data_IF_200551853627
#
_entry.id   IF_200551853627
#
_cell.length_a   1.000
_cell.length_b   1.000
_cell.length_c   1.000
_cell.angle_alpha   90.00
_cell.angle_beta   90.00
_cell.angle_gamma   90.00
#
_symmetry.space_group_name_H-M   'P 1'
#
loop_
_entity.id
_entity.type
_entity.pdbx_description
1 polymer ?
#
# COMPACT_ATOMS: atom_id res chain seq x y z
N UNK A 1 -10.94 11.78 -39.82
CA UNK A 1 -10.25 11.79 -38.79
C UNK A 1 -8.61 10.99 -39.51
N UNK A 2 -7.36 12.19 -39.32
CA UNK A 2 -6.63 11.64 -40.06
C UNK A 2 -5.68 11.25 -38.51
N UNK A 3 -4.88 10.33 -39.18
CA UNK A 3 -3.90 9.41 -38.37
C UNK A 3 -3.01 10.38 -37.19
N UNK A 4 -2.58 11.35 -37.99
CA UNK A 4 -1.71 12.42 -37.14
C UNK A 4 -2.39 13.04 -35.58
N UNK A 5 -4.00 12.88 -35.48
CA UNK A 5 -4.46 13.71 -34.64
C UNK A 5 -4.74 12.24 -33.37
N UNK A 6 -4.44 11.61 -33.43
CA UNK A 6 -4.71 10.33 -32.45
C UNK A 6 -3.57 9.53 -32.10
N UNK A 7 -2.69 9.98 -32.50
CA UNK A 7 -0.95 10.23 -32.34
C UNK A 7 -0.34 10.99 -31.44
N UNK A 8 -0.83 11.74 -31.67
CA UNK A 8 -0.74 13.06 -30.88
C UNK A 8 -1.57 13.52 -29.75
N UNK A 9 -2.84 13.12 -29.61
CA UNK A 9 -3.45 12.67 -28.65
C UNK A 9 -2.99 11.47 -27.56
N UNK A 10 -2.88 10.47 -27.78
CA UNK A 10 -1.94 9.47 -27.07
C UNK A 10 -0.52 9.66 -26.47
N UNK A 11 0.16 10.57 -27.09
CA UNK A 11 1.39 11.12 -26.50
C UNK A 11 1.40 11.94 -25.78
N UNK A 12 0.16 12.98 -25.48
CA UNK A 12 -0.20 13.82 -24.85
C UNK A 12 -1.22 13.23 -23.57
N UNK A 13 -2.25 12.14 -23.86
CA UNK A 13 -2.41 11.64 -22.73
C UNK A 13 -1.62 10.61 -22.29
N UNK A 14 -0.19 10.08 -22.38
CA UNK A 14 1.04 9.38 -21.97
C UNK A 14 1.97 10.60 -21.38
N UNK A 15 1.80 11.80 -21.53
CA UNK A 15 2.57 12.90 -21.02
C UNK A 15 1.72 12.95 -19.44
N UNK A 16 1.03 13.58 -19.80
CA UNK A 16 -0.62 13.20 -18.66
C UNK A 16 -0.67 12.77 -17.56
N UNK A 17 -0.23 10.99 -17.96
CA UNK A 17 -0.43 10.17 -16.99
C UNK A 17 0.85 10.15 -16.21
N UNK A 18 2.10 10.37 -17.30
CA UNK A 18 3.23 10.18 -16.19
C UNK A 18 3.33 11.56 -15.04
N UNK A 19 2.73 12.68 -15.32
CA UNK A 19 2.77 13.68 -14.53
C UNK A 19 1.98 13.10 -13.51
N UNK A 20 0.73 12.70 -13.57
CA UNK A 20 -0.16 12.33 -12.41
C UNK A 20 0.38 11.03 -11.61
N UNK A 21 1.23 10.31 -12.01
CA UNK A 21 1.91 8.77 -11.70
C UNK A 21 2.95 9.51 -10.30
N UNK A 22 3.53 10.73 -10.90
CA UNK A 22 4.44 11.65 -10.30
C UNK A 22 3.84 12.55 -8.81
N UNK A 23 2.72 12.71 -8.84
CA UNK A 23 1.33 13.25 -8.28
C UNK A 23 1.18 12.59 -6.99
N UNK A 24 1.02 11.03 -7.57
CA UNK A 24 0.20 10.66 -6.53
C UNK A 24 1.32 9.97 -5.94
N UNK A 25 2.88 9.05 -6.21
CA UNK A 25 3.79 8.77 -5.64
C UNK A 25 4.08 9.99 -4.70
N UNK A 26 4.36 11.00 -4.78
CA UNK A 26 4.45 12.18 -3.63
C UNK A 26 3.02 11.72 -2.16
N UNK A 27 2.18 11.91 -3.07
CA UNK A 27 0.52 11.65 -2.13
C UNK A 27 1.28 10.32 -1.14
N UNK A 28 0.96 9.44 -1.72
CA UNK A 28 1.76 8.04 -1.53
C UNK A 28 2.72 8.35 -0.46
N UNK A 29 3.75 8.97 -0.73
CA UNK A 29 4.54 9.15 0.80
C UNK A 29 4.18 9.78 1.82
N UNK A 30 3.61 11.17 1.65
CA UNK A 30 2.71 11.63 2.84
C UNK A 30 1.79 10.88 3.45
N UNK A 31 0.88 10.45 2.71
CA UNK A 31 -0.16 9.31 3.28
C UNK A 31 0.51 8.09 4.76
N UNK A 32 1.34 7.78 3.63
CA UNK A 32 2.52 6.59 4.73
C UNK A 32 3.34 7.49 5.67
N UNK A 33 3.64 8.79 5.49
CA UNK A 33 4.46 9.07 6.71
C UNK A 33 3.29 9.33 8.00
N UNK A 34 2.31 9.99 7.56
CA UNK A 34 1.09 10.53 7.75
C UNK A 34 0.42 9.04 9.21
N UNK A 35 0.24 8.43 8.32
CA UNK A 35 0.07 6.85 8.55
C UNK A 35 0.72 6.23 9.73
N UNK A 36 1.69 6.37 9.50
CA UNK A 36 2.92 5.82 10.22
C UNK A 36 3.29 6.76 11.40
N UNK A 37 3.14 8.08 11.20
CA UNK A 37 3.49 8.53 12.32
C UNK A 37 2.34 8.64 13.49
N UNK A 38 0.63 8.75 12.89
CA UNK A 38 -0.44 8.16 13.72
C UNK A 38 0.04 6.77 14.62
N UNK A 39 0.35 5.99 14.06
CA UNK A 39 0.36 4.63 14.34
C UNK A 39 1.43 4.90 15.93
N UNK A 40 2.94 5.13 15.53
CA UNK A 40 4.11 5.55 16.34
C UNK A 40 3.64 6.40 17.40
N UNK A 41 3.11 7.82 17.28
CA UNK A 41 2.28 7.91 18.60
C UNK A 41 1.16 7.48 19.31
N UNK A 42 0.24 6.60 18.58
CA UNK A 42 -0.58 5.75 19.64
C UNK A 42 -0.10 4.76 19.96
N UNK A 43 0.89 4.27 20.04
CA UNK A 43 2.10 2.98 20.63
C UNK A 43 2.63 3.87 21.29
N UNK A 44 3.70 4.91 21.10
CA UNK A 44 4.00 5.76 21.90
C UNK A 44 3.23 6.39 23.19
N UNK A 45 1.75 6.53 23.21
CA UNK A 45 0.54 6.70 24.27
C UNK A 45 0.47 5.75 25.15
N UNK A 46 0.20 4.63 24.57
CA UNK A 46 -0.44 3.36 24.69
C UNK A 46 0.95 2.54 25.90
N UNK A 47 2.04 2.33 24.94
CA UNK A 47 2.83 1.84 25.45
C UNK A 47 3.85 2.14 26.78
N UNK A 48 4.48 3.20 26.17
CA UNK A 48 5.29 3.91 27.08
C UNK A 48 4.20 5.19 27.85
N UNK A 49 3.44 6.01 27.61
CA UNK A 49 2.55 6.89 28.30
C UNK A 49 1.96 6.37 29.18
N UNK A 50 0.89 5.25 28.65
CA UNK A 50 -0.07 4.20 29.55
C UNK A 50 0.47 3.02 29.75
N UNK A 51 1.83 2.14 30.24
CA UNK A 51 2.56 1.88 30.60
C UNK A 51 1.59 0.42 30.04
N UNK A 52 0.88 0.02 28.96
CA UNK A 52 0.64 -1.29 28.66
C UNK A 52 2.00 -1.89 27.68
N UNK A 53 2.24 -2.85 28.12
CA UNK A 53 3.26 -3.86 27.84
C UNK A 53 2.78 -4.26 26.24
N UNK A 54 1.41 -4.68 26.04
CA UNK A 54 0.93 -4.99 24.24
C UNK A 54 1.41 -4.20 24.12
N UNK A 55 1.19 -2.85 23.74
CA UNK A 55 1.85 -1.90 22.71
C UNK A 55 3.12 -1.58 22.19
N UNK A 56 4.19 -2.28 23.46
CA UNK A 56 5.86 -2.18 23.57
C UNK A 56 6.50 -2.86 22.44
N UNK A 57 5.66 -3.82 21.89
CA UNK A 57 6.18 -4.72 21.30
C UNK A 57 6.93 -4.93 19.65
N UNK A 58 5.78 -3.76 19.19
CA UNK A 58 5.94 -3.36 17.61
C UNK A 58 6.49 -1.92 17.52
N UNK A 59 7.14 -1.10 18.86
CA UNK A 59 7.60 0.08 19.19
C UNK A 59 9.23 0.26 17.85
N UNK A 60 10.47 -1.30 18.37
CA UNK A 60 11.25 -0.83 17.32
C UNK A 60 11.34 -0.98 15.75
N UNK A 61 9.84 -1.74 15.28
CA UNK A 61 9.67 -1.88 13.86
C UNK A 61 9.03 -0.85 13.65
N UNK A 62 8.03 -0.26 14.10
CA UNK A 62 7.38 0.84 13.59
C UNK A 62 8.72 2.38 13.70
N UNK A 63 9.44 2.31 14.67
CA UNK A 63 10.69 3.40 14.66
C UNK A 63 11.02 3.45 13.55
N UNK A 64 11.45 2.23 13.53
CA UNK A 64 12.61 1.52 12.42
C UNK A 64 11.91 1.94 10.50
N UNK A 65 10.35 1.51 10.63
CA UNK A 65 9.64 1.74 9.60
C UNK A 65 9.33 3.55 9.25
N UNK A 66 9.25 4.12 10.59
CA UNK A 66 9.04 5.30 10.19
C UNK A 66 10.20 6.25 9.75
N UNK A 67 11.34 5.81 10.48
CA UNK A 67 12.67 6.70 9.58
C UNK A 67 12.75 6.37 7.91
N UNK A 68 12.64 5.51 7.77
CA UNK A 68 12.67 4.44 6.61
C UNK A 68 11.79 5.56 5.73
N UNK A 69 10.93 5.77 6.15
CA UNK A 69 9.40 6.72 5.36
C UNK A 69 9.44 7.69 5.31
N UNK A 70 10.22 8.47 6.15
CA UNK A 70 10.90 10.04 6.57
C UNK A 70 12.36 9.96 5.62
N UNK A 71 13.10 9.19 5.19
CA UNK A 71 14.14 9.26 4.64
C UNK A 71 13.75 9.34 3.07
N UNK A 72 12.53 8.31 2.72
CA UNK A 72 12.22 7.93 1.09
C UNK A 72 11.15 9.08 0.92
N UNK A 73 10.38 9.69 1.91
CA UNK A 73 9.66 11.25 1.61
C UNK A 73 10.47 12.21 1.39
N UNK A 74 11.76 12.43 2.18
CA UNK A 74 12.93 13.27 1.91
C UNK A 74 13.43 13.38 0.70
N UNK A 75 14.41 12.13 0.28
CA UNK A 75 14.77 11.73 -0.77
C UNK A 75 13.87 11.97 -2.03
N UNK A 76 12.08 11.60 -1.80
CA UNK A 76 11.80 11.61 -3.08
C UNK A 76 11.13 13.13 -3.55
N UNK A 77 11.06 14.26 -2.71
CA UNK A 77 11.61 15.50 -3.04
C UNK A 77 12.21 15.90 -3.68
N UNK A 78 13.59 15.49 -4.05
CA UNK A 78 14.71 16.08 -4.73
C UNK A 78 14.87 15.39 -6.30
N UNK A 79 14.07 13.98 -6.12
CA UNK A 79 14.81 13.32 -7.55
C UNK A 79 13.48 12.48 -8.10
N UNK A 80 13.27 13.01 -9.19
CA UNK A 80 12.00 12.26 -10.16
C UNK A 80 11.81 10.78 -10.37
N UNK A 81 13.15 10.58 -10.00
CA UNK A 81 13.66 9.27 -10.45
C UNK A 81 12.99 8.10 -9.16
N UNK A 82 13.04 8.63 -8.12
CA UNK A 82 12.53 7.68 -6.55
C UNK A 82 10.89 7.66 -7.00
N UNK A 83 10.49 8.55 -7.52
CA UNK A 83 8.89 8.55 -7.94
C UNK A 83 8.26 7.61 -9.30
N UNK A 84 9.23 7.03 -9.54
CA UNK A 84 8.70 5.92 -10.41
C UNK A 84 9.08 4.86 -9.91
N UNK A 85 9.77 4.15 -9.09
CA UNK A 85 10.11 3.65 -7.83
C UNK A 85 9.39 3.43 -6.85
N UNK A 86 8.51 4.60 -6.53
CA UNK A 86 7.47 4.42 -5.26
C UNK A 86 6.19 3.57 -5.44
N UNK A 87 6.41 3.80 -6.57
CA UNK A 87 5.00 2.52 -6.35
C UNK A 87 5.28 0.62 -6.51
N UNK A 88 6.48 0.91 -6.20
CA UNK A 88 6.81 -0.74 -6.05
C UNK A 88 7.36 -0.58 -4.68
N UNK A 89 7.72 0.08 -3.90
CA UNK A 89 8.01 0.60 -2.64
C UNK A 89 6.73 -0.18 -1.34
N UNK A 90 5.69 -0.29 -1.79
CA UNK A 90 4.59 -0.70 -1.22
C UNK A 90 4.37 -1.91 -1.12
N UNK A 91 4.67 -2.76 -2.40
CA UNK A 91 4.66 -4.15 -2.26
C UNK A 91 5.86 -4.89 -1.60
N UNK A 92 7.08 -3.66 -1.92
CA UNK A 92 8.07 -4.75 -1.30
C UNK A 92 9.10 -3.85 -0.38
N UNK A 93 9.02 -3.58 0.27
CA UNK A 93 8.79 -2.53 1.69
C UNK A 93 7.84 -2.77 2.74
N UNK A 94 6.41 -1.69 1.90
CA UNK A 94 5.69 -1.42 3.20
C UNK A 94 5.28 -3.21 3.80
N UNK A 95 4.70 -3.95 2.81
CA UNK A 95 3.97 -5.04 2.80
C UNK A 95 5.02 -6.11 3.92
N UNK A 96 6.29 -6.21 3.66
CA UNK A 96 7.38 -6.61 4.71
C UNK A 96 7.21 -5.92 5.76
N UNK A 97 7.63 -5.20 5.89
CA UNK A 97 8.29 -4.10 7.43
C UNK A 97 6.62 -4.23 8.22
N UNK A 98 5.56 -3.96 7.36
CA UNK A 98 4.37 -4.39 8.21
C UNK A 98 3.81 -6.03 8.50
N UNK A 99 4.32 -6.84 7.83
CA UNK A 99 4.44 -8.12 8.21
C UNK A 99 5.60 -8.73 9.26
N UNK A 100 6.85 -8.12 9.55
CA UNK A 100 7.66 -8.16 10.58
C UNK A 100 7.20 -6.86 12.00
N UNK A 101 6.57 -6.09 11.68
CA UNK A 101 6.52 -5.50 12.82
C UNK A 101 5.25 -6.30 13.83
N UNK A 102 3.85 -7.34 12.77
CA UNK A 102 2.67 -7.82 13.54
C UNK A 102 3.25 -9.17 13.67
N UNK A 103 4.36 -9.84 13.31
CA UNK A 103 5.05 -10.61 13.85
C UNK A 103 5.64 -10.95 15.03
N UNK A 104 6.53 -9.42 14.89
CA UNK A 104 7.04 -9.68 16.32
C UNK A 104 6.05 -8.80 17.71
N UNK A 105 5.11 -8.69 17.07
CA UNK A 105 3.97 -7.91 18.02
C UNK A 105 3.17 -9.13 18.69
N UNK A 106 3.13 -10.86 18.01
CA UNK A 106 2.33 -11.89 18.32
C UNK A 106 2.36 -12.65 19.25
N UNK A 107 4.05 -12.26 19.95
CA UNK A 107 4.34 -12.64 21.67
C UNK A 107 3.87 -12.01 22.58
N UNK A 108 3.71 -10.52 22.03
CA UNK A 108 2.91 -9.94 23.35
C UNK A 108 1.65 -10.09 22.72
N UNK A 109 0.83 -10.57 22.14
CA UNK A 109 -0.51 -9.74 22.19
C UNK A 109 -1.45 -11.04 23.09
N UNK A 110 -2.45 -10.41 23.41
CA UNK A 110 -3.67 -11.00 24.32
C UNK A 110 -4.11 -12.54 23.88
N UNK A 111 -4.20 -11.90 22.01
CA UNK A 111 -4.91 -12.70 21.26
C UNK A 111 -4.26 -12.77 20.09
N UNK A 112 -3.51 -13.59 19.95
CA UNK A 112 -2.62 -14.00 18.51
C UNK A 112 -3.86 -14.00 17.12
N UNK A 113 -4.88 -14.65 17.10
CA UNK A 113 -5.59 -14.87 16.11
C UNK A 113 -6.60 -13.34 15.87
N UNK A 114 -6.62 -12.47 16.71
CA UNK A 114 -7.33 -11.21 16.67
C UNK A 114 -6.30 -10.27 16.17
N UNK A 115 -5.04 -10.36 16.31
CA UNK A 115 -4.09 -9.89 16.26
C UNK A 115 -3.79 -9.65 14.57
N UNK A 116 -3.23 -11.25 13.96
CA UNK A 116 -3.56 -11.74 12.48
C UNK A 116 -4.72 -11.42 11.92
N UNK A 117 -6.16 -11.40 12.35
CA UNK A 117 -6.82 -10.89 11.65
C UNK A 117 -6.83 -8.84 11.46
N UNK A 118 -6.54 -8.17 12.40
CA UNK A 118 -6.30 -7.38 12.51
C UNK A 118 -5.34 -6.60 10.82
N UNK A 119 -4.40 -7.39 10.71
CA UNK A 119 -3.88 -7.44 9.44
C UNK A 119 -4.02 -7.80 8.18
N UNK A 120 -5.01 -8.32 7.84
CA UNK A 120 -5.82 -8.37 7.08
C UNK A 120 -5.79 -6.80 6.51
N UNK A 121 -6.35 -6.61 7.30
CA UNK A 121 -7.03 -5.05 7.27
C UNK A 121 -5.63 -4.27 6.99
N UNK A 122 -4.49 -4.16 7.36
CA UNK A 122 -3.63 -3.39 7.09
C UNK A 122 -2.90 -3.56 5.83
N UNK A 123 -2.79 -4.97 5.44
CA UNK A 123 -2.71 -5.50 3.81
C UNK A 123 -3.84 -4.87 2.90
N UNK A 124 -5.07 -5.11 2.97
CA UNK A 124 -5.87 -4.25 2.26
C UNK A 124 -5.78 -2.75 2.34
N UNK A 125 -5.57 -1.95 3.23
CA UNK A 125 -5.48 -0.67 3.01
C UNK A 125 -3.88 -0.48 2.11
N UNK A 126 -2.85 -1.08 2.45
CA UNK A 126 -1.36 -1.19 1.58
C UNK A 126 -1.64 -1.68 0.05
N UNK A 127 -2.77 -2.97 -0.48
CA UNK A 127 -3.63 -3.21 -1.58
C UNK A 127 -4.18 -1.66 -2.18
N UNK A 128 -4.72 -0.90 -1.81
CA UNK A 128 -5.55 0.79 -1.98
C UNK A 128 -4.37 1.62 -2.02
N UNK A 129 -3.48 1.57 -1.06
CA UNK A 129 -2.39 2.96 -1.55
C UNK A 129 -1.65 2.29 -2.82
N UNK A 130 -1.35 0.96 -2.89
CA UNK A 130 -1.09 0.75 -4.40
C UNK A 130 -1.51 0.88 -5.84
N UNK A 131 -2.91 0.88 -5.57
CA UNK A 131 -3.87 0.94 -6.67
C UNK A 131 -3.65 2.83 -6.82
N UNK A 132 -3.12 3.91 -5.82
CA UNK A 132 -3.15 4.71 -6.24
C UNK A 132 -1.78 5.49 -7.34
N UNK A 133 -1.31 4.36 -7.31
CA UNK A 133 0.15 4.46 -8.11
C UNK A 133 -0.25 4.19 -9.29
N UNK A 134 -1.51 4.07 -9.92
CA UNK A 134 -1.57 3.89 -11.20
C UNK A 134 -1.21 2.70 -12.27
N UNK A 135 -0.90 1.83 -11.80
CA UNK A 135 -0.06 0.79 -12.37
C UNK A 135 -0.61 -0.34 -12.14
N UNK A 136 -1.48 -1.14 -13.02
CA UNK A 136 -2.16 -2.70 -12.39
C UNK A 136 -1.04 -3.83 -12.03
N UNK A 137 0.03 -3.66 -12.98
CA UNK A 137 1.13 -5.06 -12.04
C UNK A 137 1.50 -4.32 -10.57
N UNK A 138 1.59 -3.55 -10.08
CA UNK A 138 1.98 -2.83 -8.79
C UNK A 138 0.94 -3.24 -7.67
N UNK A 139 -0.13 -3.30 -8.59
CA UNK A 139 -1.55 -3.73 -7.45
C UNK A 139 -1.48 -5.33 -7.06
N UNK A 140 -1.08 -6.03 -8.42
CA UNK A 140 -0.95 -7.49 -8.14
C UNK A 140 0.31 -7.95 -7.76
N UNK A 141 1.76 -7.30 -7.59
CA UNK A 141 2.62 -7.29 -6.57
C UNK A 141 2.42 -7.39 -5.42
N UNK A 142 2.02 -6.04 -4.83
CA UNK A 142 1.66 -5.92 -3.84
C UNK A 142 0.44 -6.60 -3.02
N UNK A 143 -0.37 -7.20 -3.73
CA UNK A 143 -1.60 -8.34 -3.37
C UNK A 143 -0.37 -9.65 -3.23
N UNK A 144 -0.04 -10.16 -4.39
CA UNK A 144 0.87 -11.29 -4.14
C UNK A 144 1.66 -11.24 -2.64
N UNK A 145 2.70 -10.47 -2.25
CA UNK A 145 3.24 -10.26 -1.73
C UNK A 145 2.35 -10.03 -0.21
N UNK A 146 1.26 -9.04 -0.11
CA UNK A 146 -0.04 -9.55 0.69
C UNK A 146 -0.57 -10.97 1.57
N UNK A 147 -0.57 -11.96 0.28
CA UNK A 147 -0.89 -12.81 0.90
C UNK A 147 0.08 -13.99 1.21
N UNK A 148 1.66 -13.95 0.37
CA UNK A 148 1.83 -14.50 1.26
C UNK A 148 2.38 -14.39 2.36
N UNK A 149 2.47 -13.03 2.84
CA UNK A 149 2.79 -12.43 4.20
C UNK A 149 1.68 -12.94 4.68
N UNK A 150 0.40 -12.76 4.58
CA UNK A 150 -0.78 -12.87 5.71
C UNK A 150 -0.71 -14.35 5.65
N UNK A 151 -0.90 -14.89 4.96
CA UNK A 151 -0.92 -16.82 5.18
C UNK A 151 0.21 -17.11 6.11
N UNK A 152 1.54 -16.72 6.08
CA UNK A 152 2.60 -16.68 7.36
C UNK A 152 2.45 -16.10 8.27
N UNK A 153 1.61 -15.01 8.08
CA UNK A 153 1.50 -14.36 9.92
C UNK A 153 0.17 -15.70 10.38
N UNK A 154 -0.87 -15.75 9.57
CA UNK A 154 -2.35 -16.51 10.25
C UNK A 154 -1.51 -18.14 10.75
N UNK A 155 -0.76 -18.82 9.79
CA UNK A 155 -0.15 -20.11 10.55
C UNK A 155 0.57 -20.06 11.95
N UNK A 156 1.69 -18.50 11.93
CA UNK A 156 2.04 -18.31 12.61
C UNK A 156 1.29 -18.12 14.07
N UNK A 157 0.06 -17.63 13.76
CA UNK A 157 -0.81 -17.33 14.82
C UNK A 157 -1.91 -18.30 15.32
N UNK A 158 -1.44 -19.24 14.41
CA UNK A 158 -2.54 -20.35 15.34
C UNK A 158 -3.90 -20.28 14.54
N UNK A 159 -4.21 -19.51 13.22
CA UNK A 159 -5.63 -19.54 13.27
C UNK A 159 -5.68 -20.96 11.74
N UNK A 160 -7.33 -20.62 11.37
CA UNK A 160 -7.99 -22.28 10.97
C UNK A 160 -7.75 -21.85 9.64
N UNK A 161 -7.65 -22.45 8.62
CA UNK A 161 -7.56 -22.88 7.64
C UNK A 161 -8.63 -22.38 6.63
N UNK A 162 -9.88 -22.43 7.39
CA UNK A 162 -10.77 -21.11 6.77
C UNK A 162 -10.62 -19.90 6.91
N UNK A 163 -10.08 -19.46 7.94
CA UNK A 163 -9.74 -18.23 8.33
C UNK A 163 -8.53 -17.38 7.18
N UNK A 164 -7.48 -18.49 6.67
CA UNK A 164 -6.70 -18.19 5.93
C UNK A 164 -7.45 -17.95 4.14
N UNK A 165 -7.91 -18.96 3.74
CA UNK A 165 -8.83 -19.19 2.87
C UNK A 165 -9.40 -18.27 2.86
N UNK A 166 -10.33 -17.60 3.68
CA UNK A 166 -11.11 -16.57 3.82
C UNK A 166 -10.46 -15.25 3.63
N UNK A 167 -9.17 -14.78 4.26
CA UNK A 167 -8.17 -13.63 4.04
C UNK A 167 -7.54 -13.74 2.75
N UNK A 168 -6.84 -14.61 1.77
CA UNK A 168 -6.88 -14.80 0.53
C UNK A 168 -7.85 -14.63 -0.25
N UNK A 169 -8.85 -14.93 0.01
CA UNK A 169 -10.04 -14.32 -0.82
C UNK A 169 -10.69 -12.90 -0.75
N UNK A 170 -10.53 -12.32 0.40
CA UNK A 170 -10.71 -10.97 0.47
C UNK A 170 -9.50 -10.20 0.12
N UNK A 171 -8.16 -10.36 0.36
CA UNK A 171 -7.24 -9.58 -0.40
C UNK A 171 -7.03 -9.99 -1.71
N UNK A 172 -7.55 -10.94 -2.54
CA UNK A 172 -7.68 -11.23 -3.75
C UNK A 172 -8.37 -10.57 -4.26
N UNK A 173 -9.94 -10.71 -4.05
CA UNK A 173 -11.06 -9.80 -4.32
C UNK A 173 -10.87 -7.67 -4.00
N UNK A 174 -10.36 -7.46 -2.81
CA UNK A 174 -9.89 -6.37 -3.00
C UNK A 174 -8.71 -5.72 -4.00
N UNK A 175 -7.87 -6.76 -4.12
CA UNK A 175 -6.50 -5.97 -5.46
C UNK A 175 -7.48 -6.14 -7.03
N UNK A 176 -8.29 -7.29 -7.04
CA UNK A 176 -9.44 -7.24 -8.43
C UNK A 176 -10.18 -6.16 -8.42
N UNK A 177 -10.96 -5.58 -7.20
CA UNK A 177 -11.86 -4.26 -7.18
C UNK A 177 -10.80 -3.42 -7.62
N UNK A 178 -9.62 -2.89 -6.85
CA UNK A 178 -8.55 -1.88 -7.11
C UNK A 178 -8.36 -1.73 -8.10
N UNK A 179 -8.00 -2.78 -9.03
CA UNK A 179 -7.50 -2.93 -10.43
C UNK A 179 -8.37 -2.87 -11.13
N UNK A 180 -9.65 -2.85 -11.28
CA UNK A 180 -10.76 -2.62 -12.14
C UNK A 180 -11.36 -1.54 -11.71
N UNK A 181 -11.29 -0.29 -10.63
CA UNK A 181 -11.78 0.53 -10.43
C UNK A 181 -10.30 1.65 -11.33
N UNK A 182 -9.13 1.01 -11.30
CA UNK A 182 -8.10 1.89 -12.31
C UNK A 182 -8.27 1.80 -13.49
N UNK A 183 -8.11 0.54 -14.17
CA UNK A 183 -9.21 -0.02 -15.36
C UNK A 183 -9.69 1.31 -15.82
N UNK A 184 -11.11 1.07 -15.24
CA UNK A 184 -12.44 1.81 -15.44
C UNK A 184 -11.67 3.34 -15.56
N UNK A 185 -11.30 3.95 -14.49
CA UNK A 185 -10.74 5.42 -14.56
C UNK A 185 -10.38 6.01 -15.35
N UNK A 186 -9.20 5.28 -15.85
CA UNK A 186 -8.00 5.25 -16.65
C UNK A 186 -9.10 5.11 -18.60
N UNK A 187 -9.70 4.10 -18.62
CA UNK A 187 -11.05 4.31 -19.88
C UNK A 187 -11.61 5.42 -20.05
N UNK A 188 -12.44 6.29 -19.05
CA UNK A 188 -13.24 6.98 -18.71
C UNK A 188 -12.67 8.27 -18.88
N UNK A 189 -11.27 8.57 -18.68
CA UNK A 189 -10.65 9.75 -19.12
C UNK A 189 -10.81 9.84 -20.49
N UNK A 190 -9.91 9.03 -20.48
CA UNK A 190 -9.33 8.55 -21.94
C UNK A 190 -10.82 8.75 -23.56
N UNK A 191 -11.92 8.54 -23.09
CA UNK A 191 -12.86 8.34 -23.87
C UNK A 191 -13.64 9.90 -23.86
N UNK A 192 -13.36 10.64 -22.59
CA UNK A 192 -13.95 12.00 -22.47
C UNK A 192 -12.90 12.91 -23.42
N UNK A 193 -11.13 12.73 -23.15
CA UNK A 193 -10.43 13.40 -24.06
C UNK A 193 -10.74 12.91 -25.70
N UNK A 194 -10.80 12.24 -26.43
CA UNK A 194 -11.24 12.18 -27.69
C UNK A 194 -12.80 12.91 -27.90
N UNK A 195 -14.05 12.68 -27.26
CA UNK A 195 -15.13 13.07 -27.67
C UNK A 195 -14.27 14.59 -27.13
N UNK A 196 -13.71 15.24 -26.50
CA UNK A 196 -13.60 16.97 -26.52
C UNK A 196 -13.09 16.99 -27.71
N UNK A 197 -12.12 16.28 -27.96
CA UNK A 197 -11.02 16.31 -29.26
C UNK A 197 -11.87 16.54 -30.66
N UNK A 198 -13.05 16.23 -31.17
CA UNK A 198 -14.61 16.01 -32.24
C UNK A 198 -15.24 16.94 -32.23
#
# INVERSE_FOLDING_TARGET
>A
MRPADSSFLDEAFGDALAGEILRNARLLNRIRLGVLSAFLLLHLVLGVGLGQPAWRGALNGLALYWVAALLLFAAGRKHARFARLSGYVVGLLDVPMAFLIQAGSLSSATDTRSAGVFTVGVFLFLIMLAALALRARQIWLTAGISVACQITLQRLAGDTVGGIVASVLLLGAGAGLCAFALKRRIELVRQVVFEQSR
#
